data_IF_147738517522
#
_entry.id   IF_147738517522
#
_cell.length_a   1.000
_cell.length_b   1.000
_cell.length_c   1.000
_cell.angle_alpha   90.00
_cell.angle_beta   90.00
_cell.angle_gamma   90.00
#
_symmetry.space_group_name_H-M   'P 1'
#
loop_
_entity.id
_entity.type
_entity.pdbx_description
1 polymer ?
#
# COMPACT_ATOMS: atom_id res chain seq x y z
N UNK A 1 -6.46 1.46 24.21
CA UNK A 1 -7.11 1.53 23.21
C UNK A 1 -7.53 0.66 22.31
N UNK A 2 -8.30 -0.25 21.98
CA UNK A 2 -8.17 -1.56 20.97
C UNK A 2 -8.92 -0.72 19.84
N UNK A 3 -7.92 -1.01 18.58
CA UNK A 3 -9.15 -0.89 17.50
C UNK A 3 -10.11 -1.41 17.15
N UNK A 4 -11.11 -0.81 16.49
CA UNK A 4 -11.90 -1.56 16.45
C UNK A 4 -11.93 -2.70 15.27
N UNK A 5 -12.66 -3.57 15.58
CA UNK A 5 -12.47 -5.24 14.94
C UNK A 5 -13.43 -4.84 13.93
N UNK A 6 -13.59 -5.86 12.97
CA UNK A 6 -15.06 -6.42 12.19
C UNK A 6 -14.78 -7.79 11.76
N UNK A 7 -15.52 -8.91 12.05
CA UNK A 7 -15.05 -10.03 11.72
C UNK A 7 -15.78 -10.24 10.53
N UNK A 8 -15.36 -10.72 9.35
CA UNK A 8 -16.13 -11.67 8.26
C UNK A 8 -15.97 -13.17 8.18
N UNK A 9 -17.35 -13.69 7.54
CA UNK A 9 -17.35 -15.34 7.58
C UNK A 9 -17.22 -15.50 5.97
N UNK A 10 -15.86 -15.77 5.66
CA UNK A 10 -15.99 -17.17 4.37
C UNK A 10 -15.16 -18.29 4.56
N UNK A 11 -15.65 -19.09 3.30
CA UNK A 11 -14.99 -20.02 3.07
C UNK A 11 -14.16 -20.81 1.96
N UNK A 12 -13.64 -19.38 1.37
CA UNK A 12 -12.51 -19.03 -0.04
C UNK A 12 -12.67 -17.78 -0.34
N UNK A 13 -11.36 -17.30 -0.94
CA UNK A 13 -10.94 -16.14 -1.55
C UNK A 13 -11.61 -15.62 -2.23
N UNK A 14 -12.95 -16.37 -2.96
CA UNK A 14 -13.96 -15.51 -3.83
C UNK A 14 -14.87 -14.53 -2.92
N UNK A 15 -15.52 -15.65 -1.67
CA UNK A 15 -16.02 -15.11 -0.74
C UNK A 15 -15.93 -14.37 0.05
N UNK A 16 -14.16 -14.18 0.96
CA UNK A 16 -13.41 -13.60 1.44
C UNK A 16 -13.42 -12.13 0.44
N UNK A 17 -13.56 -11.63 -0.42
CA UNK A 17 -13.26 -10.40 -1.64
C UNK A 17 -14.73 -9.91 -1.30
N UNK A 18 -15.58 -11.10 -1.79
CA UNK A 18 -16.88 -10.04 -1.93
C UNK A 18 -17.80 -9.34 -0.57
N UNK A 19 -17.36 -10.22 0.07
CA UNK A 19 -17.42 -9.56 1.62
C UNK A 19 -17.03 -8.13 1.83
N UNK A 20 -15.46 -8.52 1.57
CA UNK A 20 -14.63 -7.45 2.19
C UNK A 20 -15.34 -6.31 1.29
N UNK A 21 -15.66 -6.47 -0.02
CA UNK A 21 -16.34 -5.47 -1.08
C UNK A 21 -17.49 -4.49 -0.39
N UNK A 22 -18.34 -6.00 -0.15
CA UNK A 22 -19.63 -5.59 1.03
C UNK A 22 -19.64 -4.71 2.08
N UNK A 23 -18.74 -4.81 3.01
CA UNK A 23 -18.36 -4.56 4.19
C UNK A 23 -17.40 -3.08 3.95
N UNK A 24 -16.30 -2.51 3.25
CA UNK A 24 -15.69 -1.19 2.42
C UNK A 24 -16.58 -0.22 2.49
N UNK A 25 -17.36 0.03 1.72
CA UNK A 25 -18.84 1.02 1.78
C UNK A 25 -19.61 1.70 3.22
N UNK A 26 -19.50 0.42 4.19
CA UNK A 26 -20.42 0.72 5.37
C UNK A 26 -19.33 1.17 6.31
N UNK A 27 -18.33 1.06 6.36
CA UNK A 27 -16.83 1.59 6.91
C UNK A 27 -17.19 2.90 7.20
N UNK A 28 -16.67 3.44 7.85
CA UNK A 28 -16.61 5.45 8.67
C UNK A 28 -15.30 5.50 7.64
N UNK A 29 -16.10 6.79 6.96
CA UNK A 29 -15.21 7.65 5.98
C UNK A 29 -13.98 8.33 6.71
N UNK A 30 -14.32 8.39 7.87
CA UNK A 30 -12.43 8.39 8.10
C UNK A 30 -11.48 7.53 8.55
N UNK A 31 -11.91 6.26 8.32
CA UNK A 31 -11.17 5.04 8.31
C UNK A 31 -10.47 5.21 7.07
N UNK A 32 -9.07 5.19 7.28
CA UNK A 32 -8.18 5.55 6.11
C UNK A 32 -7.00 3.89 5.60
N UNK A 33 -7.08 3.65 7.28
CA UNK A 33 -5.87 2.08 7.07
C UNK A 33 -6.80 0.94 7.57
N UNK A 34 -6.75 -0.07 7.06
CA UNK A 34 -7.51 -1.55 7.16
C UNK A 34 -6.38 -2.66 7.27
N UNK A 35 -6.04 -3.13 8.26
CA UNK A 35 -5.49 -4.64 8.53
C UNK A 35 -6.50 -5.85 8.40
N UNK A 36 -5.61 -6.34 7.51
CA UNK A 36 -6.88 -7.72 7.47
C UNK A 36 -5.84 -8.76 7.60
N UNK A 37 -5.97 -9.29 8.41
CA UNK A 37 -5.64 -10.64 9.01
C UNK A 37 -5.79 -11.90 8.56
N UNK A 38 -6.84 -12.17 7.91
CA UNK A 38 -7.31 -13.47 6.76
C UNK A 38 -8.02 -14.14 8.06
N UNK A 39 -7.70 -15.81 7.59
CA UNK A 39 -7.85 -16.98 8.27
C UNK A 39 -6.59 -17.19 9.42
N UNK A 40 -6.77 -16.59 10.74
CA UNK A 40 -5.73 -16.44 11.58
C UNK A 40 -3.98 -16.40 10.94
N UNK A 41 -3.99 -15.33 9.86
CA UNK A 41 -2.75 -15.24 9.05
C UNK A 41 -2.70 -16.10 7.75
N UNK A 42 -3.52 -16.96 7.55
CA UNK A 42 -3.59 -17.38 6.01
C UNK A 42 -4.28 -16.84 4.87
N UNK A 43 -3.74 -17.16 3.36
CA UNK A 43 -4.71 -16.47 2.70
C UNK A 43 -5.08 -14.90 2.25
N UNK A 44 -4.16 -14.44 3.49
CA UNK A 44 -4.31 -12.82 3.20
C UNK A 44 -3.04 -12.51 1.66
N UNK A 45 -2.59 -12.88 1.44
CA UNK A 45 -1.91 -12.20 -0.36
C UNK A 45 -2.60 -13.14 -1.48
N UNK A 46 -3.52 -13.72 -1.14
CA UNK A 46 -4.57 -14.49 -1.97
C UNK A 46 -5.86 -13.66 -2.21
N UNK A 47 -5.96 -13.13 -0.90
CA UNK A 47 -7.44 -12.60 -1.06
C UNK A 47 -7.06 -11.10 -1.49
N UNK A 48 -5.87 -10.92 -1.08
CA UNK A 48 -5.30 -9.16 -1.34
C UNK A 48 -5.39 -9.01 -2.77
N UNK A 49 -4.53 -10.10 -3.34
CA UNK A 49 -4.44 -10.11 -4.90
C UNK A 49 -5.84 -10.02 -5.72
N UNK A 50 -6.76 -10.96 -5.16
CA UNK A 50 -7.93 -11.21 -5.67
C UNK A 50 -8.40 -9.38 -5.94
N UNK A 51 -8.89 -8.95 -4.58
CA UNK A 51 -9.40 -8.10 -4.67
C UNK A 51 -8.84 -6.77 -5.57
N UNK A 52 -7.30 -6.70 -5.86
CA UNK A 52 -6.38 -5.91 -6.70
C UNK A 52 -6.58 -6.29 -8.30
N UNK A 53 -7.15 -7.29 -8.28
CA UNK A 53 -7.67 -7.89 -9.93
C UNK A 53 -9.16 -7.69 -10.07
N UNK A 54 -9.81 -7.00 -9.15
CA UNK A 54 -11.24 -7.07 -9.36
C UNK A 54 -11.81 -5.26 -9.25
N UNK A 55 -10.85 -5.00 -7.95
CA UNK A 55 -11.48 -3.62 -7.78
C UNK A 55 -11.53 -2.61 -9.40
N UNK A 56 -10.69 -2.87 -10.26
CA UNK A 56 -10.59 -1.72 -11.10
C UNK A 56 -11.68 -1.78 -11.99
N UNK A 57 -12.71 -3.15 -11.85
CA UNK A 57 -14.31 -3.76 -12.82
C UNK A 57 -15.27 -3.14 -11.71
N UNK A 58 -14.99 -3.08 -10.69
CA UNK A 58 -16.47 -2.95 -9.35
C UNK A 58 -16.81 -1.49 -9.23
N UNK A 59 -17.36 -1.31 -10.15
CA UNK A 59 -18.28 0.02 -10.35
C UNK A 59 -19.48 -0.30 -9.50
N UNK A 60 -20.07 -0.65 -9.02
CA UNK A 60 -21.03 -1.03 -7.79
C UNK A 60 -21.92 0.16 -7.31
N UNK A 61 -20.74 0.73 -6.39
CA UNK A 61 -20.91 1.85 -5.02
C UNK A 61 -19.90 2.82 -5.59
N UNK A 62 -20.44 4.56 -5.53
CA UNK A 62 -19.21 4.92 -5.81
C UNK A 62 -18.25 5.09 -4.67
N UNK A 63 -18.54 4.32 -3.54
CA UNK A 63 -17.72 4.18 -2.58
C UNK A 63 -16.40 2.85 -2.69
N UNK A 64 -16.41 2.54 -4.12
CA UNK A 64 -15.25 1.87 -3.97
C UNK A 64 -15.21 2.20 -5.66
N UNK A 65 -15.23 3.27 -6.52
CA UNK A 65 -14.92 3.81 -7.11
C UNK A 65 -13.75 4.88 -6.57
N UNK A 66 -12.52 4.24 -7.60
CA UNK A 66 -11.32 4.50 -7.30
C UNK A 66 -10.48 4.68 -8.15
N UNK A 67 -10.02 6.28 -8.44
CA UNK A 67 -8.93 7.11 -9.75
C UNK A 67 -8.43 5.90 -10.05
N UNK A 68 -7.79 5.49 -9.11
CA UNK A 68 -6.08 4.82 -8.91
C UNK A 68 -6.16 3.60 -7.40
N UNK A 69 -6.12 2.65 -8.16
CA UNK A 69 -5.71 1.46 -7.39
C UNK A 69 -4.15 0.68 -7.44
N UNK A 70 -3.04 1.25 -6.27
CA UNK A 70 -1.73 1.27 -6.31
C UNK A 70 -1.68 0.00 -5.71
N UNK A 71 -1.16 -1.29 -5.96
CA UNK A 71 -0.66 -2.45 -5.29
C UNK A 71 0.77 -2.78 -5.23
N UNK A 72 1.07 -2.55 -4.06
CA UNK A 72 2.99 -2.23 -3.58
C UNK A 72 2.35 -3.79 -3.27
N UNK A 73 3.69 -4.80 -4.53
CA UNK A 73 4.10 -5.91 -2.85
C UNK A 73 5.65 -5.79 -2.25
N UNK A 74 5.70 -6.30 -1.00
CA UNK A 74 6.56 -5.55 -0.32
C UNK A 74 6.44 -7.19 0.47
N UNK A 75 6.49 -8.21 0.03
CA UNK A 75 6.71 -9.54 0.80
C UNK A 75 8.08 -9.81 1.44
N UNK A 76 9.13 -9.38 0.65
CA UNK A 76 10.30 -8.65 0.59
C UNK A 76 10.84 -7.39 0.89
N UNK A 77 10.71 -6.77 2.46
CA UNK A 77 10.47 -5.95 2.50
C UNK A 77 12.00 -5.82 3.04
N UNK A 78 12.68 -4.43 2.66
CA UNK A 78 14.13 -4.04 2.98
C UNK A 78 14.44 -2.67 3.59
N UNK A 79 13.38 -1.91 3.00
CA UNK A 79 13.93 -0.61 3.79
C UNK A 79 12.86 0.29 3.28
N UNK A 80 12.58 1.03 4.18
CA UNK A 80 11.48 1.96 3.76
C UNK A 80 11.80 3.22 2.52
N UNK A 81 13.66 3.50 2.53
CA UNK A 81 13.47 3.93 0.83
C UNK A 81 13.19 2.86 -0.84
N UNK A 82 13.27 1.80 -0.33
CA UNK A 82 12.89 0.35 -1.15
C UNK A 82 11.36 0.49 -1.34
N UNK A 83 10.38 0.28 -0.42
CA UNK A 83 9.42 0.91 -0.72
C UNK A 83 8.96 2.21 -1.08
N UNK A 84 9.67 2.94 -1.06
CA UNK A 84 9.22 4.68 -1.08
C UNK A 84 9.14 4.37 -2.98
N UNK A 85 10.79 3.48 -3.38
CA UNK A 85 11.00 3.60 -4.55
C UNK A 85 9.89 2.80 -5.81
N UNK A 86 9.21 1.41 -4.81
CA UNK A 86 8.10 0.76 -5.76
C UNK A 86 6.72 1.74 -5.53
N UNK A 87 6.55 2.52 -4.59
CA UNK A 87 5.24 3.28 -4.81
C UNK A 87 5.51 4.37 -5.93
N UNK A 88 6.85 4.76 -5.88
CA UNK A 88 7.37 5.74 -7.15
C UNK A 88 6.86 5.32 -8.74
N UNK A 89 7.06 4.24 -8.80
CA UNK A 89 7.44 3.20 -10.05
C UNK A 89 6.02 3.09 -10.10
N UNK A 90 5.20 2.31 -9.20
CA UNK A 90 3.87 2.10 -9.44
C UNK A 90 2.97 3.22 -9.96
N UNK A 91 3.66 4.86 -9.53
CA UNK A 91 2.89 5.83 -9.96
C UNK A 91 3.23 5.94 -11.26
N UNK A 92 4.27 5.08 -12.07
CA UNK A 92 4.74 5.78 -13.08
C UNK A 92 5.55 7.06 -13.03
N UNK A 93 5.78 7.54 -12.00
CA UNK A 93 6.84 8.70 -11.59
C UNK A 93 7.91 9.22 -12.70
N UNK A 94 7.88 10.35 -12.77
CA UNK A 94 8.51 10.35 -13.84
C UNK A 94 10.22 10.16 -13.59
N UNK A 95 11.41 10.27 -14.78
CA UNK A 95 12.76 9.61 -14.66
C UNK A 95 13.49 10.48 -13.34
N UNK A 96 12.86 11.89 -13.63
CA UNK A 96 13.83 12.93 -12.21
C UNK A 96 13.52 12.07 -10.50
N UNK A 97 12.45 11.56 -10.34
CA UNK A 97 12.15 11.03 -8.79
C UNK A 97 13.31 9.81 -8.95
N UNK A 98 13.26 8.72 -9.60
CA UNK A 98 13.85 7.70 -10.05
C UNK A 98 15.50 8.40 -10.12
N UNK A 99 16.00 9.29 -10.55
CA UNK A 99 16.98 10.25 -10.21
C UNK A 99 17.42 10.25 -9.02
N UNK A 100 16.81 10.69 -8.27
CA UNK A 100 16.87 11.35 -6.83
C UNK A 100 17.26 10.36 -6.21
N UNK A 101 16.31 9.35 -5.98
CA UNK A 101 15.94 7.90 -5.88
C UNK A 101 17.91 7.27 -5.54
N UNK A 102 18.23 6.96 -6.51
CA UNK A 102 19.67 7.06 -7.02
C UNK A 102 20.70 7.58 -6.75
N UNK A 103 20.55 8.75 -6.92
CA UNK A 103 21.74 9.91 -6.38
C UNK A 103 21.78 9.77 -4.87
N UNK A 104 20.89 9.74 -3.91
CA UNK A 104 20.67 9.68 -2.64
C UNK A 104 20.99 7.64 -2.16
N UNK A 105 21.27 6.80 -2.81
CA UNK A 105 21.61 5.75 -2.80
C UNK A 105 23.02 5.31 -3.03
N UNK A 106 23.35 6.21 -4.04
CA UNK A 106 25.26 6.12 -4.54
C UNK A 106 26.08 6.38 -3.18
N UNK A 107 25.10 8.08 -2.37
CA UNK A 107 25.82 8.96 -1.45
C UNK A 107 26.05 7.61 -0.21
N UNK A 108 25.09 7.38 -0.23
CA UNK A 108 24.40 6.43 1.24
C UNK A 108 25.96 5.07 1.26
N UNK A 109 25.67 4.60 -0.54
CA UNK A 109 26.99 3.57 -0.58
C UNK A 109 28.55 3.88 -0.17
N UNK A 110 28.45 5.38 -0.76
CA UNK A 110 29.72 5.95 -0.28
C UNK A 110 29.96 5.80 1.43
N UNK A 111 28.85 6.41 1.41
CA UNK A 111 28.92 6.94 3.37
C UNK A 111 29.08 5.62 4.19
N UNK A 112 29.18 4.23 3.18
CA UNK A 112 28.60 3.01 4.01
C UNK A 112 27.74 2.52 4.87
N UNK A 113 26.19 3.64 4.39
CA UNK A 113 25.46 2.94 4.84
C UNK A 113 24.34 2.06 4.39
N UNK A 114 23.62 1.13 5.46
CA UNK A 114 23.35 -0.49 5.41
C UNK A 114 22.17 -0.21 4.99
N UNK A 115 21.44 -0.85 3.45
CA UNK A 115 20.41 -0.83 2.96
C UNK A 115 19.07 -0.74 3.95
N UNK A 116 18.86 -1.42 4.54
CA UNK A 116 17.93 -1.50 5.80
C UNK A 116 17.76 -0.51 6.46
N UNK A 117 18.80 0.82 6.64
CA UNK A 117 18.17 1.50 7.50
C UNK A 117 18.68 2.79 6.43
N UNK A 118 17.97 2.47 5.36
CA UNK A 118 17.81 3.84 4.16
C UNK A 118 16.37 4.45 4.90
N UNK A 119 16.26 5.40 4.78
CA UNK A 119 15.03 6.32 5.47
C UNK A 119 14.28 6.88 3.73
N UNK A 120 13.15 7.03 4.25
CA UNK A 120 12.13 7.77 2.98
C UNK A 120 13.15 9.36 2.60
N UNK A 121 13.14 9.53 1.38
CA UNK A 121 13.48 10.99 0.76
C UNK A 121 12.34 11.81 1.24
N UNK A 122 12.73 13.15 1.69
CA UNK A 122 11.21 13.79 1.70
C UNK A 122 11.03 14.60 0.43
N UNK A 123 11.91 14.80 -0.26
CA UNK A 123 11.68 15.50 -1.74
C UNK A 123 10.55 14.54 -2.35
N UNK A 124 11.21 13.03 -2.71
CA UNK A 124 10.35 12.15 -3.27
C UNK A 124 8.60 12.08 -2.67
N UNK A 125 9.12 12.06 -1.45
CA UNK A 125 7.32 12.22 -0.77
C UNK A 125 6.39 12.93 -0.88
N UNK A 126 7.27 14.45 -1.47
CA UNK A 126 6.36 15.28 -1.83
C UNK A 126 5.94 15.31 -3.32
N UNK A 127 6.95 14.72 -4.02
CA UNK A 127 6.59 14.51 -5.12
C UNK A 127 5.30 13.20 -5.73
N UNK A 128 4.99 12.29 -4.58
CA UNK A 128 4.02 11.08 -4.29
C UNK A 128 2.81 11.81 -4.14
N UNK A 129 3.07 12.84 -2.99
CA UNK A 129 1.92 13.65 -2.31
C UNK A 129 1.43 14.46 -3.30
N UNK A 130 1.66 14.86 -3.90
CA UNK A 130 1.68 16.60 -4.98
C UNK A 130 0.82 15.27 -6.48
N UNK A 131 1.09 13.86 -6.69
CA UNK A 131 1.01 13.13 -7.12
C UNK A 131 -0.82 12.06 -6.93
N UNK A 132 -0.67 12.11 -5.88
CA UNK A 132 -2.07 11.66 -5.12
C UNK A 132 -2.90 12.47 -4.51
N UNK A 133 -2.58 13.80 -4.93
CA UNK A 133 -3.37 15.26 -4.37
C UNK A 133 -4.60 14.95 -5.29
N UNK A 134 -5.86 14.92 -4.48
CA UNK A 134 -6.98 15.18 -5.07
C UNK A 134 -7.55 13.97 -5.78
N UNK A 135 -6.82 12.87 -6.04
CA UNK A 135 -7.59 11.56 -6.34
C UNK A 135 -7.96 10.69 -5.29
N UNK A 136 -9.44 9.88 -5.34
CA UNK A 136 -9.38 8.82 -4.53
C UNK A 136 -8.67 7.86 -4.89
N UNK A 137 -7.84 7.22 -4.03
CA UNK A 137 -7.25 5.86 -4.03
C UNK A 137 -7.03 4.85 -3.36
N UNK A 138 -6.82 3.98 -3.72
CA UNK A 138 -6.87 2.52 -2.96
C UNK A 138 -5.31 1.92 -3.07
N UNK A 139 -5.01 1.79 -1.56
CA UNK A 139 -3.40 1.41 -2.12
C UNK A 139 -3.49 -0.39 -1.18
N UNK A 140 -3.39 -1.32 -1.94
CA UNK A 140 -3.09 -2.61 -1.09
C UNK A 140 -1.82 -2.77 -1.12
N UNK A 141 -1.55 -3.08 0.45
CA UNK A 141 -0.34 -3.33 0.70
C UNK A 141 -0.21 -5.46 0.41
N UNK A 142 1.26 -5.48 0.37
CA UNK A 142 1.43 -6.98 0.50
C UNK A 142 2.61 -6.83 2.18
N UNK A 143 1.99 -6.51 3.28
CA UNK A 143 3.52 -6.64 4.06
C UNK A 143 3.79 -8.28 4.51
N UNK A 144 4.99 -8.39 4.24
CA UNK A 144 5.75 -9.57 4.19
C UNK A 144 6.38 -9.42 5.34
N UNK A 145 6.71 -8.70 6.37
CA UNK A 145 7.62 -8.12 7.50
C UNK A 145 6.60 -8.58 8.82
N UNK A 146 7.09 -8.35 10.03
CA UNK A 146 6.81 -8.23 11.35
C UNK A 146 7.15 -6.98 11.40
N UNK A 147 7.09 -5.68 10.57
CA UNK A 147 7.57 -3.92 10.72
C UNK A 147 5.80 -3.69 10.46
N UNK A 148 5.41 -2.74 11.47
CA UNK A 148 4.75 -1.90 11.34
C UNK A 148 5.33 -0.22 10.80
N UNK A 149 4.56 0.10 9.61
CA UNK A 149 5.32 1.37 9.54
C UNK A 149 4.25 2.39 9.32
N UNK A 150 4.63 3.66 9.28
CA UNK A 150 3.81 4.69 8.93
C UNK A 150 3.50 4.66 7.45
N UNK A 151 2.97 4.40 6.82
CA UNK A 151 2.14 4.87 5.01
C UNK A 151 2.23 6.49 4.73
N UNK A 152 1.56 7.02 6.03
CA UNK A 152 1.91 8.46 5.57
C UNK A 152 3.39 9.46 5.38
N UNK A 153 4.44 8.17 5.91
CA UNK A 153 5.99 9.34 5.57
C UNK A 153 6.19 8.78 4.12
N UNK A 154 5.51 8.51 3.23
CA UNK A 154 5.97 7.89 2.40
C UNK A 154 5.51 9.08 0.86
N UNK A 155 4.79 9.67 1.61
CA UNK A 155 3.91 11.05 0.83
C UNK A 155 2.58 10.84 0.50
#
# INVERSE_FOLDING_TARGET
MSLPQLEIFAKDVDEAREEIFRVLPMMDRSVRIIYFDGWGGFGVSAVLRSIAKVLPSVRTAPELCFDRIIHIDCSEWKSERTMQRLIAEELKLDHSVISILDKQDEEDDFSGVDESSRSVIERVGLMIHQTLRGSKFMMIFLNGSDVEFDVGAFG
#
